data_IF_462538957922
#
_entry.id   IF_462538957922
#
_cell.length_a   1.000
_cell.length_b   1.000
_cell.length_c   1.000
_cell.angle_alpha   90.00
_cell.angle_beta   90.00
_cell.angle_gamma   90.00
#
_symmetry.space_group_name_H-M   'P 1'
#
loop_
_entity.id
_entity.type
_entity.pdbx_description
1 polymer ?
#
# COMPACT_ATOMS: atom_id res chain seq x y z
N UNK A 1 -24.07 76.17 7.04
CA UNK A 1 -23.22 75.51 8.13
C UNK A 1 -23.25 73.94 7.36
N UNK A 2 -22.82 72.92 7.21
CA UNK A 2 -23.22 71.76 6.53
C UNK A 2 -22.87 70.42 8.36
N UNK A 3 -23.62 69.58 8.73
CA UNK A 3 -23.39 69.00 9.74
C UNK A 3 -22.74 67.92 9.20
N UNK A 4 -21.62 67.49 9.52
CA UNK A 4 -20.68 66.45 9.22
C UNK A 4 -21.65 64.76 9.25
N UNK A 5 -21.68 64.21 8.28
CA UNK A 5 -21.74 62.84 8.72
C UNK A 5 -20.60 62.27 9.34
N UNK A 6 -20.79 61.80 10.46
CA UNK A 6 -19.74 61.44 11.33
C UNK A 6 -20.07 59.50 10.96
N UNK A 7 -19.48 58.65 10.36
CA UNK A 7 -19.85 57.74 9.74
C UNK A 7 -19.00 56.54 11.19
N UNK A 8 -19.67 56.90 12.33
CA UNK A 8 -19.41 55.99 13.80
C UNK A 8 -19.61 54.40 13.00
N UNK A 9 -18.23 54.14 13.00
CA UNK A 9 -17.87 52.44 12.49
C UNK A 9 -18.20 51.75 13.77
N UNK A 10 -19.72 50.97 13.50
CA UNK A 10 -20.09 50.42 14.90
C UNK A 10 -19.56 49.14 14.56
N UNK A 11 -17.74 48.63 14.92
CA UNK A 11 -17.59 47.19 15.10
C UNK A 11 -18.54 46.16 16.04
N UNK A 12 -18.72 45.22 15.09
CA UNK A 12 -18.97 44.12 15.26
C UNK A 12 -18.43 42.89 16.10
N UNK A 13 -17.84 43.03 16.82
CA UNK A 13 -17.20 41.37 17.67
C UNK A 13 -17.34 40.42 17.38
N UNK A 14 -18.68 40.25 16.96
CA UNK A 14 -19.47 38.93 16.46
C UNK A 14 -18.71 38.76 15.05
N UNK A 15 -18.44 39.92 13.68
CA UNK A 15 -17.93 39.72 12.96
C UNK A 15 -16.58 39.97 12.95
N UNK A 16 -15.86 40.65 13.92
CA UNK A 16 -14.57 41.40 14.13
C UNK A 16 -13.50 40.08 14.30
N UNK A 17 -14.05 39.39 15.61
CA UNK A 17 -12.89 38.61 16.19
C UNK A 17 -12.83 37.45 15.04
N UNK A 18 -13.66 36.78 14.01
CA UNK A 18 -13.74 36.17 13.25
C UNK A 18 -12.50 36.22 12.06
N UNK A 19 -12.81 37.87 11.66
CA UNK A 19 -11.78 38.48 10.43
C UNK A 19 -10.72 37.93 10.98
N UNK A 20 -10.28 39.10 12.07
CA UNK A 20 -8.90 39.22 13.08
C UNK A 20 -8.15 37.15 12.82
N UNK A 21 -9.17 36.67 12.94
CA UNK A 21 -8.56 34.90 12.99
C UNK A 21 -8.34 34.61 12.17
N UNK A 22 -8.79 35.04 11.02
CA UNK A 22 -8.66 34.28 9.69
C UNK A 22 -7.15 35.18 8.99
N UNK A 23 -7.47 36.14 9.50
CA UNK A 23 -6.11 37.08 9.05
C UNK A 23 -5.02 36.84 9.74
N UNK A 24 -4.66 36.33 10.99
CA UNK A 24 -3.26 35.71 11.85
C UNK A 24 -3.45 34.08 10.92
N UNK A 25 -4.22 33.66 10.51
CA UNK A 25 -4.34 32.02 9.94
C UNK A 25 -3.68 32.18 9.14
N UNK A 26 -4.15 33.11 8.29
CA UNK A 26 -3.14 33.38 6.84
C UNK A 26 -1.95 33.87 7.03
N UNK A 27 -1.80 35.01 7.73
CA UNK A 27 -0.19 35.55 7.74
C UNK A 27 0.83 34.22 8.38
N UNK A 28 0.19 33.53 9.60
CA UNK A 28 0.98 32.13 9.86
C UNK A 28 1.35 31.13 8.50
N UNK A 29 0.52 31.25 7.82
CA UNK A 29 0.65 29.93 6.64
C UNK A 29 1.59 30.73 5.43
N UNK A 30 1.89 31.81 5.72
CA UNK A 30 2.71 32.67 4.67
C UNK A 30 3.60 32.76 5.14
N UNK A 31 4.14 32.81 6.45
CA UNK A 31 5.18 32.54 7.48
C UNK A 31 5.57 31.10 7.10
N UNK A 32 4.55 30.03 7.26
CA UNK A 32 4.84 28.93 7.58
C UNK A 32 5.41 28.41 6.31
N UNK A 33 4.64 28.91 5.02
CA UNK A 33 5.12 28.49 3.30
C UNK A 33 5.87 28.79 2.77
N UNK A 34 5.94 30.79 3.24
CA UNK A 34 6.94 31.50 2.27
C UNK A 34 8.57 31.08 2.46
N UNK A 35 8.88 30.35 3.64
CA UNK A 35 10.61 30.56 3.52
C UNK A 35 10.95 30.47 2.40
N UNK A 36 11.88 31.18 1.82
CA UNK A 36 12.39 31.20 0.34
C UNK A 36 13.21 29.52 0.32
N UNK A 37 13.07 29.29 -0.16
CA UNK A 37 13.90 27.79 -0.79
C UNK A 37 15.55 28.33 -0.89
N UNK A 38 16.35 28.47 -0.32
CA UNK A 38 17.75 28.44 -0.21
C UNK A 38 18.55 27.96 -1.85
N UNK A 39 19.11 28.79 -2.78
CA UNK A 39 19.73 27.98 -3.79
C UNK A 39 20.56 27.33 -3.30
N UNK A 40 20.29 26.15 -3.60
CA UNK A 40 21.63 25.20 -3.90
C UNK A 40 22.24 25.24 -5.20
N UNK A 41 23.16 26.26 -5.57
CA UNK A 41 23.67 26.70 -6.30
C UNK A 41 24.96 27.75 -6.36
N UNK A 42 25.82 27.79 -5.16
CA UNK A 42 27.37 28.22 -5.39
C UNK A 42 27.92 26.88 -5.96
N UNK A 43 28.57 27.61 -7.07
CA UNK A 43 29.49 26.77 -7.26
C UNK A 43 31.29 27.06 -7.01
N UNK A 44 31.55 26.12 -6.37
CA UNK A 44 32.82 25.92 -5.74
C UNK A 44 33.43 27.18 -6.80
N UNK A 45 34.73 28.02 -6.31
CA UNK A 45 35.22 28.09 -7.54
C UNK A 45 36.52 27.05 -7.83
N UNK A 46 37.06 26.81 -8.55
CA UNK A 46 38.15 25.90 -8.55
C UNK A 46 39.29 25.77 -8.42
N UNK A 47 39.67 24.57 -7.31
CA UNK A 47 41.10 24.69 -6.88
C UNK A 47 42.25 24.80 -8.57
N UNK A 48 43.46 25.59 -8.36
CA UNK A 48 44.21 26.00 -9.18
C UNK A 48 45.41 24.94 -9.63
N UNK A 49 45.83 24.83 -10.95
CA UNK A 49 46.60 23.42 -10.99
C UNK A 49 48.64 23.82 -10.55
N UNK A 50 48.08 23.49 -9.64
CA UNK A 50 49.43 23.93 -9.24
C UNK A 50 49.94 22.94 -7.58
N UNK A 51 49.87 21.59 -7.62
CA UNK A 51 50.79 20.63 -6.72
C UNK A 51 50.97 19.31 -8.06
N UNK A 52 52.34 19.18 -8.03
CA UNK A 52 53.28 18.31 -8.39
C UNK A 52 52.63 16.68 -8.48
N UNK A 53 52.17 16.36 -9.18
CA UNK A 53 52.17 14.57 -9.40
C UNK A 53 52.89 14.08 -8.88
N UNK A 54 53.22 13.68 -7.89
CA UNK A 54 54.26 12.66 -6.95
C UNK A 54 53.99 11.29 -7.02
N UNK A 55 54.23 10.55 -7.96
CA UNK A 55 53.88 8.92 -8.19
C UNK A 55 54.76 8.53 -7.16
N UNK A 56 54.67 7.53 -6.40
CA UNK A 56 55.03 6.84 -5.50
C UNK A 56 55.89 5.50 -6.39
N UNK A 57 57.27 6.15 -5.96
CA UNK A 57 58.32 5.10 -6.14
C UNK A 57 58.56 3.84 -4.77
N UNK A 58 58.31 2.98 -5.28
CA UNK A 58 58.70 1.53 -4.89
C UNK A 58 60.55 1.47 -5.09
N UNK A 59 60.88 1.42 -2.90
CA UNK A 59 62.11 1.08 -3.21
C UNK A 59 63.15 2.32 -2.18
N UNK A 60 63.03 1.39 -1.31
CA UNK A 60 64.76 1.09 -0.33
C UNK A 60 64.73 1.78 1.33
N UNK A 61 64.69 1.00 2.53
CA UNK A 61 65.53 1.18 3.24
C UNK A 61 65.47 1.90 4.40
N UNK A 62 65.86 1.04 5.52
CA UNK A 62 65.95 1.36 7.52
C UNK A 62 65.21 1.92 7.71
N UNK A 63 64.67 1.39 9.10
CA UNK A 63 65.41 0.89 10.20
C UNK A 63 65.00 1.48 11.28
N UNK A 64 64.75 1.06 12.62
CA UNK A 64 64.30 1.52 13.70
C UNK A 64 62.57 1.17 14.13
N UNK A 65 62.23 0.33 15.11
CA UNK A 65 62.88 -0.16 16.24
C UNK A 65 61.63 -0.41 17.36
N UNK A 66 61.61 -1.21 17.90
CA UNK A 66 61.19 -1.49 19.23
C UNK A 66 59.42 -1.71 19.45
N UNK A 67 58.88 -2.95 19.49
CA UNK A 67 58.38 -3.16 20.83
C UNK A 67 56.64 -3.46 20.24
N UNK A 68 56.80 -5.39 20.39
CA UNK A 68 55.75 -5.73 21.01
C UNK A 68 55.94 -7.56 21.40
N UNK A 69 55.96 -7.49 22.13
CA UNK A 69 56.27 -9.10 22.75
C UNK A 69 55.68 -10.42 22.41
N UNK A 70 56.52 -11.49 22.11
CA UNK A 70 56.12 -12.56 21.71
C UNK A 70 55.16 -13.17 22.75
N UNK A 71 54.42 -13.50 22.47
CA UNK A 71 53.38 -14.90 23.52
C UNK A 71 52.46 -15.58 22.42
N UNK A 72 53.83 -16.61 22.06
CA UNK A 72 52.86 -17.65 21.22
C UNK A 72 53.10 -19.03 21.70
N UNK A 73 52.03 -19.39 22.19
CA UNK A 73 52.19 -20.57 22.64
C UNK A 73 50.75 -21.43 23.07
N UNK A 74 49.74 -21.99 22.26
CA UNK A 74 48.81 -22.91 22.26
C UNK A 74 48.80 -23.29 20.89
N UNK A 75 49.87 -24.32 20.76
CA UNK A 75 49.47 -26.22 20.04
C UNK A 75 48.36 -26.11 19.70
N UNK A 76 48.31 -26.08 17.91
CA UNK A 76 46.69 -26.73 17.27
C UNK A 76 47.29 -27.90 16.99
N UNK A 77 46.17 -28.62 16.45
CA UNK A 77 47.11 -30.17 16.02
C UNK A 77 46.82 -30.55 14.56
N UNK A 78 47.79 -31.49 14.07
CA UNK A 78 48.24 -31.08 12.38
C UNK A 78 47.66 -31.87 11.42
N UNK A 79 46.51 -32.42 11.78
CA UNK A 79 45.48 -33.11 11.25
C UNK A 79 44.22 -32.31 10.27
N UNK A 80 44.14 -31.27 10.08
CA UNK A 80 43.11 -30.53 9.00
C UNK A 80 43.65 -29.44 9.09
N UNK A 81 44.18 -29.65 7.95
CA UNK A 81 44.24 -28.57 6.67
C UNK A 81 44.20 -28.90 5.34
N UNK A 82 42.69 -28.59 5.26
CA UNK A 82 41.99 -28.79 3.66
C UNK A 82 42.94 -27.29 2.96
N UNK A 83 43.39 -27.63 1.93
CA UNK A 83 43.80 -26.80 0.61
C UNK A 83 42.27 -25.34 0.63
N UNK A 84 43.28 -23.77 0.89
CA UNK A 84 42.40 -22.91 0.73
C UNK A 84 41.79 -22.65 -1.05
N UNK A 85 41.19 -22.90 -1.64
CA UNK A 85 41.23 -22.42 -2.95
C UNK A 85 41.42 -21.46 -3.83
N UNK A 86 42.18 -21.00 -4.79
CA UNK A 86 42.70 -20.22 -5.74
C UNK A 86 41.51 -19.72 -5.98
N UNK A 87 41.11 -18.45 -6.19
CA UNK A 87 40.15 -17.25 -6.78
C UNK A 87 39.86 -17.42 -8.01
N UNK A 88 40.06 -18.52 -8.90
CA UNK A 88 39.67 -19.37 -10.43
C UNK A 88 39.38 -20.40 -10.24
N UNK A 89 39.39 -21.32 -9.59
CA UNK A 89 38.76 -22.81 -9.55
C UNK A 89 37.23 -22.68 -9.85
N UNK A 90 36.05 -21.82 -9.06
CA UNK A 90 35.18 -21.88 -8.83
C UNK A 90 34.20 -21.52 -10.27
N UNK A 91 34.97 -20.89 -11.08
CA UNK A 91 34.31 -20.50 -12.23
C UNK A 91 34.20 -21.82 -13.13
N UNK A 92 35.20 -22.34 -13.64
CA UNK A 92 35.37 -23.73 -13.72
C UNK A 92 34.20 -24.79 -13.81
N UNK A 93 34.64 -25.21 -12.32
CA UNK A 93 34.01 -26.11 -12.19
C UNK A 93 32.51 -25.83 -11.83
N UNK A 94 31.62 -24.56 -11.76
CA UNK A 94 30.27 -24.33 -12.03
C UNK A 94 29.65 -24.38 -13.71
N UNK A 95 30.69 -23.92 -14.48
CA UNK A 95 30.05 -24.06 -16.28
C UNK A 95 29.98 -25.53 -16.34
N UNK A 96 30.68 -26.70 -15.57
CA UNK A 96 31.03 -28.22 -15.75
C UNK A 96 29.46 -28.77 -15.12
N UNK A 97 29.27 -27.96 -13.47
CA UNK A 97 27.98 -28.41 -13.79
C UNK A 97 26.81 -27.95 -14.26
N UNK A 98 26.88 -26.60 -14.47
CA UNK A 98 25.64 -26.23 -15.32
C UNK A 98 25.52 -26.74 -16.93
N UNK A 99 26.53 -27.71 -17.62
CA UNK A 99 26.19 -28.53 -18.58
C UNK A 99 25.98 -29.53 -18.50
N UNK A 100 26.32 -30.06 -17.37
CA UNK A 100 25.53 -31.41 -16.80
C UNK A 100 24.37 -30.79 -16.74
N UNK A 101 23.97 -30.37 -15.93
CA UNK A 101 22.28 -29.87 -15.55
C UNK A 101 21.47 -29.75 -16.93
N UNK A 102 22.00 -28.75 -17.92
CA UNK A 102 21.55 -28.56 -19.18
C UNK A 102 21.68 -29.73 -20.27
N UNK A 103 22.58 -31.11 -19.89
CA UNK A 103 22.13 -32.27 -20.63
C UNK A 103 21.10 -33.27 -19.54
N UNK A 104 20.60 -33.03 -18.97
CA UNK A 104 19.53 -34.15 -18.23
C UNK A 104 18.14 -32.93 -17.97
N UNK A 105 18.55 -31.58 -18.89
CA UNK A 105 17.58 -30.46 -18.70
C UNK A 105 16.54 -31.02 -20.43
N UNK A 106 17.90 -31.41 -21.58
CA UNK A 106 17.61 -31.27 -22.87
C UNK A 106 16.85 -32.66 -22.83
N UNK A 107 17.55 -34.17 -22.17
CA UNK A 107 16.41 -34.94 -22.54
C UNK A 107 14.85 -34.95 -21.85
N UNK A 108 14.30 -34.25 -21.12
CA UNK A 108 13.29 -33.83 -20.66
C UNK A 108 12.16 -32.91 -21.38
N UNK A 109 12.87 -32.79 -22.71
CA UNK A 109 12.49 -32.06 -23.61
C UNK A 109 11.66 -32.62 -24.90
N UNK A 110 11.69 -33.98 -24.30
CA UNK A 110 11.20 -35.12 -25.80
C UNK A 110 10.25 -35.67 -25.29
N UNK A 111 9.71 -35.91 -23.94
CA UNK A 111 8.60 -36.68 -23.40
C UNK A 111 6.86 -35.11 -24.18
N UNK A 112 6.79 -35.55 -25.19
CA UNK A 112 5.37 -35.60 -25.91
C UNK A 112 4.35 -35.59 -25.09
N UNK A 113 3.60 -34.39 -24.00
CA UNK A 113 2.60 -34.21 -23.65
C UNK A 113 1.21 -34.13 -24.78
N UNK A 114 0.96 -35.36 -25.13
CA UNK A 114 0.02 -35.40 -25.83
C UNK A 114 -1.42 -34.47 -25.04
N UNK A 115 -2.20 -34.00 -25.19
CA UNK A 115 -3.39 -33.62 -24.61
C UNK A 115 -4.36 -34.38 -24.34
N UNK A 116 -4.96 -35.13 -23.34
CA UNK A 116 -5.68 -35.64 -23.58
C UNK A 116 -7.45 -34.71 -23.91
N UNK A 117 -8.01 -35.25 -24.78
CA UNK A 117 -9.36 -34.66 -25.10
C UNK A 117 -10.08 -34.72 -24.14
N UNK A 118 -10.72 -33.41 -23.58
CA UNK A 118 -12.20 -33.92 -22.72
C UNK A 118 -13.55 -33.93 -23.39
N UNK A 119 -13.96 -35.12 -23.48
CA UNK A 119 -14.96 -35.75 -24.31
C UNK A 119 -16.06 -34.41 -23.05
N UNK A 120 -16.99 -34.13 -23.85
CA UNK A 120 -18.92 -34.37 -23.40
C UNK A 120 -19.37 -33.27 -23.39
N UNK A 121 -19.02 -32.26 -22.00
CA UNK A 121 -20.11 -31.00 -22.38
C UNK A 121 -19.95 -29.98 -22.78
N UNK A 122 -17.93 -29.38 -22.33
CA UNK A 122 -17.54 -28.26 -22.81
C UNK A 122 -17.34 -27.32 -24.43
N UNK A 123 -18.10 -28.14 -25.08
CA UNK A 123 -17.83 -27.63 -26.70
C UNK A 123 -19.59 -27.62 -26.81
N UNK A 124 -20.25 -27.22 -26.04
CA UNK A 124 -21.78 -26.86 -26.15
C UNK A 124 -21.96 -25.35 -25.94
N UNK A 125 -21.07 -25.01 -25.16
CA UNK A 125 -21.35 -23.58 -24.61
C UNK A 125 -20.24 -22.33 -25.55
N UNK A 126 -19.03 -23.03 -26.12
CA UNK A 126 -18.36 -22.53 -26.85
C UNK A 126 -18.82 -22.20 -28.55
N UNK A 127 -19.60 -23.11 -28.88
CA UNK A 127 -20.47 -22.73 -30.36
C UNK A 127 -21.30 -21.89 -30.39
N UNK A 128 -22.28 -21.40 -29.18
CA UNK A 128 -23.20 -20.85 -29.15
C UNK A 128 -22.66 -19.12 -29.22
N UNK A 129 -21.73 -18.77 -28.82
CA UNK A 129 -21.20 -17.81 -28.54
C UNK A 129 -20.49 -17.36 -29.69
N UNK A 130 -20.41 -17.95 -30.54
CA UNK A 130 -19.65 -17.73 -32.11
C UNK A 130 -20.73 -17.13 -33.64
N UNK A 131 -21.90 -17.58 -33.40
CA UNK A 131 -22.99 -16.96 -34.10
C UNK A 131 -23.10 -15.38 -34.24
N UNK A 132 -23.14 -14.55 -35.08
CA UNK A 132 -23.57 -13.34 -35.35
C UNK A 132 -24.66 -13.31 -35.80
N UNK A 133 -25.69 -12.47 -35.75
CA UNK A 133 -27.35 -12.52 -35.86
C UNK A 133 -27.63 -11.23 -35.71
N UNK A 134 -28.01 -10.74 -36.89
CA UNK A 134 -28.52 -9.46 -36.93
C UNK A 134 -29.43 -9.40 -38.38
N UNK A 135 -30.69 -8.64 -39.47
CA UNK A 135 -31.73 -8.74 -38.66
C UNK A 135 -32.41 -9.21 -40.21
N UNK A 136 -33.84 -9.85 -39.82
CA UNK A 136 -35.20 -9.52 -40.77
C UNK A 136 -35.81 -9.06 -41.32
N UNK A 137 -35.75 -8.11 -41.32
CA UNK A 137 -37.63 -7.25 -41.52
C UNK A 137 -38.38 -8.66 -42.42
N UNK A 138 -39.50 -8.62 -42.05
CA UNK A 138 -40.70 -9.21 -43.12
C UNK A 138 -42.00 -8.33 -42.41
N UNK A 139 -42.53 -7.16 -43.38
CA UNK A 139 -43.46 -6.80 -44.04
C UNK A 139 -44.19 -7.73 -44.32
N UNK A 140 -46.05 -7.60 -44.07
CA UNK A 140 -47.03 -8.22 -44.83
C UNK A 140 -48.58 -7.37 -43.65
N UNK A 141 -48.75 -6.15 -43.64
CA UNK A 141 -50.40 -5.73 -44.41
C UNK A 141 -51.20 -6.73 -43.96
N UNK A 142 -52.10 -6.57 -43.11
CA UNK A 142 -54.01 -5.77 -43.88
C UNK A 142 -54.53 -5.64 -42.78
N UNK A 143 -55.48 -5.01 -42.75
CA UNK A 143 -57.20 -5.16 -42.22
C UNK A 143 -57.53 -4.27 -41.04
N UNK A 144 -58.14 -2.91 -40.95
CA UNK A 144 -59.09 -2.45 -40.12
C UNK A 144 -60.68 -2.77 -40.48
N UNK A 145 -61.56 -2.24 -39.54
CA UNK A 145 -61.89 -0.88 -39.09
C UNK A 145 -62.73 -0.73 -37.96
N UNK A 146 -62.60 0.80 -37.43
CA UNK A 146 -63.66 1.12 -37.00
C UNK A 146 -64.14 1.29 -35.37
N UNK A 147 -63.99 2.32 -34.56
CA UNK A 147 -64.72 3.19 -33.93
C UNK A 147 -65.00 3.40 -32.61
N UNK A 148 -65.25 4.76 -32.11
CA UNK A 148 -66.17 5.11 -31.45
C UNK A 148 -65.94 5.56 -29.61
N UNK A 149 -65.57 6.41 -29.72
CA UNK A 149 -65.58 7.12 -27.95
C UNK A 149 -67.12 6.55 -26.85
N UNK A 150 -67.35 6.71 -25.83
CA UNK A 150 -67.63 7.24 -24.79
C UNK A 150 -67.25 6.94 -23.61
N UNK A 151 -67.67 8.17 -23.48
CA UNK A 151 -67.57 8.07 -21.61
C UNK A 151 -68.98 8.25 -21.13
N UNK A 152 -68.79 7.44 -19.43
CA UNK A 152 -69.24 8.51 -18.17
C UNK A 152 -69.02 7.28 -17.18
N UNK A 153 -69.13 7.17 -15.98
CA UNK A 153 -69.32 6.87 -14.41
C UNK A 153 -70.80 6.01 -14.26
N UNK A 154 -70.86 5.56 -13.27
CA UNK A 154 -70.74 6.25 -12.17
C UNK A 154 -70.77 5.36 -10.65
N UNK A 155 -70.51 5.89 -9.90
CA UNK A 155 -70.57 5.64 -8.29
C UNK A 155 -69.80 4.66 -7.32
N UNK A 156 -69.05 5.26 -6.60
CA UNK A 156 -68.37 4.68 -5.36
C UNK A 156 -69.08 4.07 -4.53
N UNK A 157 -68.67 2.57 -3.81
CA UNK A 157 -68.51 2.38 -2.60
C UNK A 157 -67.31 2.33 -2.10
N UNK A 158 -66.85 2.96 -1.32
CA UNK A 158 -65.98 2.82 -0.16
C UNK A 158 -64.71 1.44 -0.17
N UNK A 159 -63.59 1.95 -0.34
CA UNK A 159 -62.02 1.07 0.16
C UNK A 159 -61.43 2.57 1.48
N UNK A 160 -62.18 2.23 2.66
CA UNK A 160 -60.82 3.13 3.66
C UNK A 160 -59.32 3.13 2.91
N UNK A 161 -58.52 4.47 3.03
CA UNK A 161 -57.38 4.69 3.25
C UNK A 161 -56.49 3.44 3.92
N UNK A 162 -55.89 2.29 3.41
CA UNK A 162 -54.88 1.83 4.01
C UNK A 162 -53.81 2.86 4.10
N UNK A 163 -53.23 2.96 5.17
CA UNK A 163 -51.91 3.74 5.51
C UNK A 163 -50.57 3.09 4.73
N UNK A 164 -50.32 4.23 4.32
CA UNK A 164 -48.91 3.60 3.41
C UNK A 164 -48.07 2.99 4.45
N UNK A 165 -47.41 1.76 4.22
CA UNK A 165 -46.74 1.10 4.95
C UNK A 165 -45.28 1.84 4.82
N UNK A 166 -44.96 2.11 6.26
CA UNK A 166 -43.41 2.29 5.77
C UNK A 166 -42.73 1.65 5.02
N UNK A 167 -41.94 1.96 3.88
CA UNK A 167 -40.54 1.47 3.16
C UNK A 167 -39.75 0.86 4.32
N UNK A 168 -39.70 -0.48 3.71
CA UNK A 168 -38.28 -0.78 5.03
C UNK A 168 -37.06 -0.20 4.63
N UNK A 169 -36.71 0.39 5.74
CA UNK A 169 -35.28 0.93 5.95
C UNK A 169 -34.20 0.55 5.24
N UNK A 170 -33.13 0.72 4.62
CA UNK A 170 -32.11 -0.11 3.85
C UNK A 170 -31.16 -0.51 5.39
N UNK A 171 -31.17 -1.58 4.97
CA UNK A 171 -30.90 -2.96 6.41
C UNK A 171 -29.05 -2.46 6.10
N UNK A 172 -28.73 -1.80 6.70
CA UNK A 172 -27.11 -1.75 6.75
C UNK A 172 -26.79 -2.89 7.01
N UNK A 173 -26.14 -3.45 6.28
CA UNK A 173 -25.22 -4.80 6.38
C UNK A 173 -24.23 -4.88 8.25
N UNK A 174 -24.69 -5.64 8.82
CA UNK A 174 -23.79 -6.00 10.40
C UNK A 174 -22.82 -5.83 10.04
N UNK A 175 -22.03 -4.09 10.46
CA UNK A 175 -20.64 -4.40 10.35
C UNK A 175 -20.10 -5.30 10.78
N UNK A 176 -18.63 -5.85 10.22
CA UNK A 176 -18.07 -6.61 10.67
C UNK A 176 -17.12 -6.14 11.62
N UNK A 177 -17.33 -6.95 13.45
CA UNK A 177 -16.13 -6.14 14.58
C UNK A 177 -15.03 -7.37 13.80
N UNK A 178 -14.33 -7.85 12.83
CA UNK A 178 -13.42 -8.05 12.93
C UNK A 178 -12.23 -7.22 12.45
N UNK A 179 -11.10 -7.09 13.25
CA UNK A 179 -9.60 -6.38 12.92
C UNK A 179 -10.44 -5.09 13.71
N UNK A 180 -11.09 -4.71 14.72
CA UNK A 180 -11.57 -3.76 14.87
C UNK A 180 -10.39 -3.36 16.79
N UNK A 181 -9.97 -2.21 16.49
CA UNK A 181 -8.82 -2.12 17.65
C UNK A 181 -9.72 -1.95 18.97
N UNK A 182 -9.09 -2.42 20.27
CA UNK A 182 -10.42 -2.28 21.42
C UNK A 182 -9.73 -0.76 21.80
N UNK A 183 -10.82 0.04 22.21
CA UNK A 183 -10.95 1.29 22.63
C UNK A 183 -9.77 1.75 23.58
N UNK A 184 -9.94 0.64 24.81
CA UNK A 184 -9.11 1.22 26.04
C UNK A 184 -6.90 1.71 25.36
N UNK A 185 -6.71 1.15 23.90
CA UNK A 185 -5.06 1.49 24.37
C UNK A 185 -5.06 2.70 23.60
N UNK A 186 -4.66 3.92 23.95
CA UNK A 186 -4.66 5.02 23.10
C UNK A 186 -3.66 4.62 21.78
N UNK A 187 -3.89 5.82 20.72
CA UNK A 187 -2.64 5.26 19.44
C UNK A 187 -2.04 6.94 19.67
N UNK A 188 -0.88 6.18 19.88
CA UNK A 188 0.54 7.19 20.25
C UNK A 188 1.22 7.88 18.80
N UNK A 189 1.33 6.69 18.06
CA UNK A 189 2.13 6.68 16.96
C UNK A 189 1.45 5.77 15.27
N UNK A 190 1.62 6.43 14.31
CA UNK A 190 0.71 5.40 12.89
C UNK A 190 2.08 5.99 12.27
N UNK A 191 2.30 4.82 11.64
CA UNK A 191 3.18 4.53 10.51
C UNK A 191 2.61 4.54 9.79
N UNK A 192 3.25 4.43 8.00
CA UNK A 192 2.20 4.67 7.34
C UNK A 192 3.12 4.04 5.91
N UNK A 193 2.35 3.28 4.94
CA UNK A 193 3.29 3.02 3.70
C UNK A 193 1.84 3.58 2.30
N UNK A 194 2.54 3.54 1.47
CA UNK A 194 1.50 3.44 0.30
C UNK A 194 1.75 2.41 -0.87
N UNK A 195 0.92 1.89 -1.42
CA UNK A 195 0.97 1.42 -2.66
C UNK A 195 0.24 2.10 -3.95
N UNK A 196 1.22 2.34 -5.15
CA UNK A 196 0.20 3.14 -5.81
C UNK A 196 0.33 2.42 -6.99
N UNK A 197 -0.84 2.77 -7.97
CA UNK A 197 -0.98 2.43 -9.05
C UNK A 197 0.58 3.33 -10.49
N UNK A 198 0.74 2.82 -11.21
CA UNK A 198 1.51 3.43 -12.03
C UNK A 198 0.96 4.74 -12.55
N UNK A 199 1.64 5.41 -13.43
CA UNK A 199 1.13 7.17 -13.91
C UNK A 199 0.19 6.27 -15.13
N UNK A 200 -0.88 7.41 -14.67
CA UNK A 200 -2.19 7.28 -16.09
C UNK A 200 -2.50 5.92 -15.55
N UNK A 201 -2.54 5.27 -14.56
CA UNK A 201 -3.06 3.59 -13.98
C UNK A 201 -3.91 3.67 -12.63
N UNK A 202 -4.97 2.74 -12.62
CA UNK A 202 -5.76 2.48 -11.86
C UNK A 202 -6.00 1.42 -11.37
N UNK A 203 -5.96 0.96 -9.88
CA UNK A 203 -6.29 -0.42 -9.54
C UNK A 203 -7.69 -0.79 -9.86
N UNK A 204 -8.11 -1.69 -10.53
CA UNK A 204 -9.43 -1.98 -10.34
C UNK A 204 -9.81 -2.88 -9.00
N UNK A 205 -11.19 -2.63 -8.54
CA UNK A 205 -11.58 -3.03 -7.24
C UNK A 205 -11.48 -4.84 -7.59
N UNK A 206 -11.94 -5.21 -8.12
CA UNK A 206 -12.07 -6.74 -8.66
C UNK A 206 -10.16 -7.37 -8.42
N UNK A 207 -9.62 -6.60 -8.81
CA UNK A 207 -7.93 -7.49 -8.58
C UNK A 207 -7.40 -7.22 -7.29
N UNK A 208 -7.97 -6.00 -6.65
CA UNK A 208 -7.59 -6.10 -5.66
C UNK A 208 -8.02 -6.62 -4.53
N UNK A 209 -9.29 -7.11 -4.60
CA UNK A 209 -9.32 -8.30 -3.39
C UNK A 209 -9.17 -9.31 -3.43
N UNK A 210 -8.85 -9.83 -4.98
CA UNK A 210 -7.88 -11.01 -5.29
C UNK A 210 -6.69 -11.01 -4.60
N UNK A 211 -5.98 -9.49 -4.78
CA UNK A 211 -4.55 -9.70 -4.39
C UNK A 211 -4.18 -9.19 -3.04
N UNK A 212 -5.68 -8.77 -2.22
CA UNK A 212 -5.30 -8.53 -0.74
C UNK A 212 -5.61 -9.93 0.03
N UNK A 213 -6.74 -10.53 -0.40
CA UNK A 213 -6.76 -11.91 -0.13
C UNK A 213 -5.68 -12.72 0.11
N UNK A 214 -5.14 -12.97 -1.55
CA UNK A 214 -3.71 -13.54 -1.41
C UNK A 214 -2.44 -13.12 -0.86
N UNK A 215 -2.92 -11.71 -0.29
CA UNK A 215 -1.60 -10.95 0.85
C UNK A 215 -1.84 -11.42 2.29
N UNK A 216 -2.73 -12.11 2.32
CA UNK A 216 -3.49 -12.56 3.66
C UNK A 216 -4.16 -11.36 4.25
N UNK A 217 -4.93 -10.73 3.81
CA UNK A 217 -5.60 -9.35 4.35
C UNK A 217 -7.18 -10.13 4.25
N UNK A 218 -7.91 -9.90 5.64
CA UNK A 218 -9.57 -9.74 5.97
C UNK A 218 -10.19 -9.18 5.72
N UNK A 219 -11.54 -9.06 4.88
CA UNK A 219 -11.95 -7.61 4.92
C UNK A 219 -13.06 -7.37 6.31
N UNK A 220 -13.10 -6.22 6.96
CA UNK A 220 -13.47 -6.11 8.18
C UNK A 220 -14.14 -4.73 8.94
N UNK A 221 -13.85 -4.50 10.33
CA UNK A 221 -14.22 -2.86 10.82
C UNK A 221 -13.92 -1.75 9.50
N UNK A 222 -14.42 -1.23 9.49
CA UNK A 222 -14.77 0.49 8.70
C UNK A 222 -14.62 0.01 7.57
N UNK A 223 -15.18 -1.04 6.83
CA UNK A 223 -15.21 -1.31 5.91
C UNK A 223 -13.76 -1.11 4.92
N UNK A 224 -12.81 -1.83 5.43
CA UNK A 224 -11.09 -1.52 4.98
C UNK A 224 -10.75 -2.95 5.40
N UNK A 225 -9.24 -3.45 4.78
CA UNK A 225 -8.57 -4.50 5.31
C UNK A 225 -7.52 -4.29 6.23
N UNK A 226 -7.49 -5.61 7.10
CA UNK A 226 -7.03 -5.96 8.78
C UNK A 226 -5.77 -6.72 8.00
N UNK A 227 -4.63 -7.22 8.69
CA UNK A 227 -3.80 -8.39 9.07
C UNK A 227 -4.37 -8.55 10.58
N UNK A 228 -4.60 -9.68 10.99
CA UNK A 228 -4.83 -10.13 12.39
C UNK A 228 -3.56 -10.86 12.94
N UNK A 229 -3.98 -10.69 13.87
CA UNK A 229 -2.81 -12.09 14.59
C UNK A 229 -3.35 -13.56 14.29
N UNK A 230 -2.25 -14.66 14.14
CA UNK A 230 -3.32 -15.81 14.02
C UNK A 230 -3.86 -16.29 15.29
N UNK A 231 -4.76 -16.54 15.20
CA UNK A 231 -5.72 -17.43 16.36
C UNK A 231 -6.32 -16.09 17.65
N UNK A 232 -6.05 -15.07 17.60
CA UNK A 232 -5.91 -13.66 18.00
C UNK A 232 -6.74 -12.58 18.01
N UNK A 233 -8.06 -12.55 17.23
CA UNK A 233 -8.60 -11.75 16.25
C UNK A 233 -9.06 -10.61 17.18
N UNK A 234 -9.51 -11.02 18.52
CA UNK A 234 -10.10 -9.55 19.69
C UNK A 234 -9.08 -8.55 19.92
N UNK A 235 -7.48 -8.83 19.70
CA UNK A 235 -6.36 -8.05 20.17
C UNK A 235 -6.59 -6.97 19.17
N UNK A 236 -6.94 -7.15 18.12
CA UNK A 236 -7.37 -6.17 16.97
C UNK A 236 -5.99 -6.63 15.79
N UNK A 237 -6.18 -5.75 14.92
CA UNK A 237 -5.25 -5.53 14.30
C UNK A 237 -3.72 -5.11 14.22
N UNK A 238 -2.64 -6.10 13.43
CA UNK A 238 -1.16 -5.58 13.38
C UNK A 238 -1.35 -4.13 12.64
N UNK A 239 -1.90 -4.09 11.39
CA UNK A 239 -1.86 -3.22 10.51
C UNK A 239 -3.43 -3.19 9.78
N UNK A 240 -3.31 -2.04 9.31
CA UNK A 240 -4.60 -1.62 7.63
C UNK A 240 -4.42 -1.55 7.04
N UNK A 241 -5.85 -1.95 6.08
CA UNK A 241 -5.31 -1.33 4.68
C UNK A 241 -6.74 -0.52 4.35
N UNK A 242 -6.50 0.64 3.86
CA UNK A 242 -7.72 1.55 2.96
C UNK A 242 -7.26 2.09 2.18
N UNK A 243 -8.24 2.34 1.21
CA UNK A 243 -7.96 3.26 0.10
C UNK A 243 -7.68 4.73 0.18
N UNK A 244 -7.00 5.32 -0.59
CA UNK A 244 -6.49 6.71 -0.96
C UNK A 244 -7.53 7.54 -0.89
N UNK A 245 -8.79 6.88 -1.85
CA UNK A 245 -9.37 8.13 -1.67
C UNK A 245 -10.43 7.94 -0.72
N UNK A 246 -11.22 9.21 -0.18
CA UNK A 246 -12.49 9.33 0.59
C UNK A 246 -13.46 8.41 0.23
N UNK A 247 -14.16 7.73 0.59
CA UNK A 247 -14.29 7.94 2.35
C UNK A 247 -13.45 7.26 2.98
N UNK A 248 -12.60 6.11 2.03
CA UNK A 248 -11.63 5.47 2.84
C UNK A 248 -11.35 4.02 2.14
N UNK A 249 -13.35 3.59 2.63
CA UNK A 249 -13.50 2.51 3.13
C UNK A 249 -13.26 1.50 1.41
N UNK A 250 -13.73 0.37 1.37
CA UNK A 250 -14.09 -0.62 0.17
C UNK A 250 -15.53 -0.90 0.32
N UNK A 251 -16.15 -0.55 -0.66
CA UNK A 251 -17.69 -0.78 -1.44
C UNK A 251 -17.60 -2.41 -2.27
N UNK A 252 -18.21 -3.23 -1.21
CA UNK A 252 -17.87 -4.71 -1.90
C UNK A 252 -19.14 -4.71 -2.67
N UNK A 253 -20.25 -4.01 -2.44
CA UNK A 253 -21.23 -4.06 -3.79
C UNK A 253 -20.96 -3.31 -4.96
N UNK A 254 -19.89 -2.43 -4.92
CA UNK A 254 -19.72 -1.82 -6.57
C UNK A 254 -18.33 -2.17 -6.77
N UNK A 255 -17.86 -3.17 -6.55
CA UNK A 255 -16.40 -3.85 -7.00
C UNK A 255 -15.87 -3.49 -8.38
N UNK A 256 -16.96 -3.69 -9.23
CA UNK A 256 -16.80 -3.39 -10.79
C UNK A 256 -16.57 -1.90 -11.32
N UNK A 257 -16.87 -1.00 -10.68
CA UNK A 257 -16.79 0.13 -10.97
C UNK A 257 -15.64 1.21 -9.64
N UNK A 258 -15.65 0.18 -8.89
CA UNK A 258 -14.12 0.61 -8.33
C UNK A 258 -13.07 0.81 -9.02
N UNK A 259 -12.52 2.07 -8.68
CA UNK A 259 -10.97 2.34 -9.68
C UNK A 259 -10.39 3.35 -8.58
N UNK A 260 -9.56 3.21 -7.63
CA UNK A 260 -8.56 3.92 -6.80
C UNK A 260 -6.95 4.19 -7.49
N UNK A 261 -6.23 5.27 -7.36
CA UNK A 261 -4.92 5.32 -7.74
C UNK A 261 -4.24 4.39 -6.69
N UNK A 262 -4.47 3.86 -5.47
CA UNK A 262 -3.71 3.25 -4.40
C UNK A 262 -4.46 3.09 -3.52
N UNK A 263 -3.24 2.66 -2.61
CA UNK A 263 -3.75 1.95 -0.77
C UNK A 263 -3.15 2.85 0.17
N UNK A 264 -3.65 2.62 1.05
CA UNK A 264 -2.91 3.50 2.38
C UNK A 264 -2.78 2.26 3.42
N UNK A 265 -1.50 1.63 4.24
CA UNK A 265 -0.76 0.87 4.87
C UNK A 265 -1.04 2.03 5.60
N UNK A 266 -1.76 1.44 7.52
CA UNK A 266 -0.76 2.30 8.46
C UNK A 266 -1.08 0.93 9.55
N UNK A 267 -0.37 0.96 10.42
CA UNK A 267 0.11 0.55 12.14
C UNK A 267 -0.21 1.48 12.75
N UNK A 268 -0.44 1.35 13.61
CA UNK A 268 -1.14 2.21 14.83
C UNK A 268 -0.32 1.44 16.39
N UNK A 269 0.41 2.20 16.92
CA UNK A 269 1.15 2.17 17.66
C UNK A 269 0.50 2.89 19.12
N UNK A 270 0.49 2.00 20.06
CA UNK A 270 1.14 0.56 20.65
C UNK A 270 0.13 -0.01 19.59
N UNK A 271 0.14 -1.33 19.15
CA UNK A 271 -0.31 -2.45 18.85
C UNK A 271 0.05 -3.80 19.24
N UNK A 272 -0.89 -5.14 18.87
CA UNK A 272 -1.32 -6.42 19.58
C UNK A 272 0.21 -6.93 19.23
N UNK A 273 1.45 -6.34 18.64
CA UNK A 273 2.59 -7.14 18.63
C UNK A 273 3.60 -5.76 18.47
N UNK A 274 4.79 -6.16 18.94
CA UNK A 274 5.84 -5.30 19.09
C UNK A 274 5.69 -4.59 17.65
N UNK A 275 6.58 -3.04 17.95
CA UNK A 275 6.34 -2.32 16.81
C UNK A 275 7.36 -2.86 15.33
N UNK A 276 8.71 -3.20 15.68
CA UNK A 276 9.18 -4.31 14.69
C UNK A 276 8.78 -5.07 14.08
N UNK A 277 8.07 -5.92 14.67
CA UNK A 277 7.23 -7.25 14.39
C UNK A 277 6.24 -7.12 13.18
N UNK A 278 5.36 -5.35 14.11
CA UNK A 278 4.18 -5.29 13.17
C UNK A 278 4.31 -4.73 11.25
N UNK A 279 6.21 -3.88 11.44
CA UNK A 279 6.48 -4.08 10.38
C UNK A 279 7.34 -4.65 9.49
N UNK A 280 7.89 -5.84 10.07
CA UNK A 280 8.47 -7.04 9.60
C UNK A 280 7.03 -7.83 8.77
N UNK A 281 5.87 -7.84 8.94
CA UNK A 281 4.49 -8.17 8.59
C UNK A 281 4.22 -7.07 7.76
N UNK A 282 4.23 -6.01 8.04
CA UNK A 282 3.64 -4.99 7.05
C UNK A 282 4.35 -4.78 5.71
N UNK A 283 5.62 -4.40 5.57
CA UNK A 283 6.45 -4.70 4.47
C UNK A 283 6.29 -5.04 3.27
N UNK A 284 6.53 -6.74 3.66
CA UNK A 284 6.10 -7.56 2.73
C UNK A 284 4.98 -7.83 1.96
N UNK A 285 4.01 -7.60 2.97
CA UNK A 285 2.67 -7.55 2.51
C UNK A 285 2.01 -6.55 1.59
N UNK A 286 2.76 -5.08 2.14
CA UNK A 286 3.24 -4.00 0.63
C UNK A 286 3.27 -4.35 -0.57
N UNK A 287 4.52 -5.12 -0.30
CA UNK A 287 5.54 -5.67 -1.85
C UNK A 287 4.83 -6.18 -2.45
N UNK A 288 4.16 -7.42 -1.43
CA UNK A 288 3.34 -8.22 -2.01
C UNK A 288 2.36 -7.78 -2.89
N UNK A 289 1.40 -6.96 -2.28
CA UNK A 289 -0.05 -6.37 -3.05
C UNK A 289 0.62 -5.02 -4.29
N UNK A 290 1.85 -4.64 -4.33
CA UNK A 290 2.79 -4.18 -5.19
C UNK A 290 2.61 -4.93 -6.71
N UNK A 291 3.66 -6.03 -5.99
CA UNK A 291 3.74 -6.96 -6.95
C UNK A 291 2.32 -7.66 -8.04
N UNK A 292 1.24 -7.93 -7.25
CA UNK A 292 0.26 -8.04 -7.72
C UNK A 292 -0.54 -7.40 -8.57
N UNK A 293 -0.58 -6.11 -8.16
CA UNK A 293 -1.51 -4.76 -8.81
C UNK A 293 -0.63 -4.32 -9.53
N UNK A 294 1.13 -4.15 -9.74
CA UNK A 294 1.28 -3.23 -10.58
C UNK A 294 1.95 -2.34 -10.16
N UNK A 295 2.30 -2.02 -9.10
CA UNK A 295 2.04 -1.10 -8.45
C UNK A 295 3.60 -0.61 -7.65
N UNK A 296 3.88 0.06 -6.74
CA UNK A 296 4.84 1.17 -6.49
C UNK A 296 4.23 1.39 -5.07
N UNK A 297 5.68 0.90 -4.40
CA UNK A 297 5.23 1.08 -2.45
C UNK A 297 6.20 3.01 -2.35
N UNK A 298 5.28 3.32 -2.23
CA UNK A 298 5.69 4.57 -1.19
C UNK A 298 6.12 4.71 0.35
N UNK A 299 6.75 5.86 0.65
CA UNK A 299 6.77 5.77 2.21
C UNK A 299 5.93 7.23 2.30
N UNK A 300 5.90 7.72 3.55
CA UNK A 300 5.22 8.70 3.90
C UNK A 300 5.08 9.90 3.62
N UNK A 301 6.72 10.52 2.64
CA UNK A 301 6.95 11.45 2.04
C UNK A 301 5.97 11.31 0.40
N UNK A 302 5.45 9.92 -0.13
CA UNK A 302 5.43 9.79 -1.09
C UNK A 302 6.53 9.29 -2.32
N UNK A 303 7.93 9.07 -1.40
CA UNK A 303 8.91 8.70 -2.41
C UNK A 303 9.34 7.28 -2.14
N UNK A 304 9.46 6.74 -3.60
CA UNK A 304 9.75 5.43 -3.92
C UNK A 304 10.25 4.86 -2.41
N UNK A 305 10.03 3.62 -2.22
CA UNK A 305 10.35 3.01 -0.96
C UNK A 305 12.04 2.32 -0.91
N UNK A 306 13.07 2.81 -0.75
CA UNK A 306 14.52 2.39 -0.82
C UNK A 306 14.71 1.79 0.53
N UNK A 307 15.81 0.67 -0.47
CA UNK A 307 16.89 0.08 1.18
C UNK A 307 17.01 0.67 2.43
N UNK A 308 17.64 2.20 2.01
CA UNK A 308 18.22 3.17 3.08
C UNK A 308 16.77 3.51 3.73
N UNK A 309 15.48 3.90 3.53
CA UNK A 309 14.38 4.40 4.00
C UNK A 309 13.90 3.19 4.94
N UNK A 310 14.29 1.91 4.02
CA UNK A 310 13.45 0.35 5.19
C UNK A 310 14.01 0.58 6.04
N UNK A 311 15.73 0.86 6.19
CA UNK A 311 16.61 0.40 7.27
C UNK A 311 16.50 1.48 8.38
N UNK A 312 16.19 2.80 8.17
CA UNK A 312 15.76 4.13 8.88
C UNK A 312 14.47 3.93 9.51
N UNK A 313 13.82 3.56 8.85
CA UNK A 313 11.91 3.00 9.89
C UNK A 313 12.68 2.05 10.47
N UNK A 314 13.21 0.71 10.28
CA UNK A 314 12.99 -0.36 11.60
C UNK A 314 14.02 0.21 12.17
N UNK A 315 15.10 1.14 12.33
CA UNK A 315 15.82 1.55 13.55
C UNK A 315 14.81 2.31 14.76
N UNK A 316 14.28 3.62 13.40
CA UNK A 316 12.84 4.12 14.80
C UNK A 316 12.11 3.41 15.72
N UNK A 317 11.99 2.14 14.56
CA UNK A 317 10.73 1.42 15.28
C UNK A 317 11.34 0.75 16.61
N UNK A 318 12.45 -0.29 16.25
CA UNK A 318 13.56 -0.49 17.70
C UNK A 318 13.47 0.20 18.33
N UNK A 319 13.82 1.63 18.16
CA UNK A 319 13.68 2.50 19.38
C UNK A 319 12.66 2.97 19.99
N UNK A 320 11.66 3.05 19.48
CA UNK A 320 10.09 3.24 19.70
C UNK A 320 9.84 1.67 20.85
N UNK A 321 10.33 0.45 20.54
CA UNK A 321 9.96 -0.79 21.25
C UNK A 321 10.88 -0.89 22.66
N UNK A 322 12.09 -0.27 22.28
CA UNK A 322 12.87 -0.43 23.52
C UNK A 322 12.55 0.86 24.37
N UNK A 323 11.99 1.61 24.47
CA UNK A 323 11.29 2.79 25.05
C UNK A 323 10.10 2.54 25.63
N UNK A 324 9.02 1.88 24.93
CA UNK A 324 7.84 1.16 25.27
C UNK A 324 7.87 -0.30 26.15
N UNK A 325 9.10 -1.13 25.86
CA UNK A 325 9.39 -2.38 26.96
C UNK A 325 9.88 -2.24 28.02
N UNK A 326 10.53 -0.86 28.25
CA UNK A 326 11.16 -0.33 29.19
C UNK A 326 10.47 -0.39 30.44
N UNK A 327 9.15 0.22 30.21
CA UNK A 327 7.53 0.55 30.84
C UNK A 327 7.27 -0.86 31.76
N UNK A 328 7.12 -1.87 31.05
CA UNK A 328 6.37 -3.10 31.69
C UNK A 328 7.45 -3.67 31.92
N UNK A 329 8.50 -3.57 33.08
CA UNK A 329 9.50 -4.28 34.14
C UNK A 329 8.30 -4.62 35.07
N UNK A 330 6.70 -5.19 34.87
CA UNK A 330 6.22 -5.98 36.27
C UNK A 330 7.37 -6.59 37.14
N UNK A 331 7.78 -6.04 38.07
CA UNK A 331 8.52 -7.07 38.89
C UNK A 331 7.27 -7.85 39.83
N UNK A 332 7.82 -8.99 38.75
CA UNK A 332 7.09 -10.51 40.33
C UNK A 332 7.34 -9.92 41.77
N UNK A 333 6.36 -9.71 42.09
CA UNK A 333 6.13 -10.26 43.78
C UNK A 333 6.47 -11.71 44.14
#
# INVERSE_FOLDING_TARGET
>A
MLPGTELAISWDPAIGIPTVVVGVIVLVLVWLFGQPKKEQGTRRPAPEPGAERREPRLGDAADEGDAFRDISDERIDPRFSSPTPHQGELDVGLSEELEKLSATLADERHATIQMPKPTGHAASIVEVLRSPSQPEYTAATMSGPSAAISSHAPASTAHAPAAPTPAPAPRIPPRSDLGKRPTQVPVERIVSLFVVAREGHAFNGADLIVAAEKAGLEYGDMGIYHRLVDGKRELGPIFSVANMLKPGSFDLTRLDALRTPGLSFFMALPGPVAALDAWDAMLPTAQRLAELLDGQVLDEERNALGRQRIAHIRDELRGWDREHDGGEIRFGR
#
